data_IF_317423124204
#
_entry.id   IF_317423124204
#
_cell.length_a   1.000
_cell.length_b   1.000
_cell.length_c   1.000
_cell.angle_alpha   90.00
_cell.angle_beta   90.00
_cell.angle_gamma   90.00
#
_symmetry.space_group_name_H-M   'P 1'
#
loop_
_entity.id
_entity.type
_entity.pdbx_description
1 polymer ?
#
# COMPACT_ATOMS: atom_id res chain seq x y z
N UNK A 1 12.54 35.46 83.19
CA UNK A 1 13.52 36.30 81.94
C UNK A 1 13.67 35.47 81.23
N UNK A 2 13.27 34.90 79.90
CA UNK A 2 13.37 33.82 78.55
C UNK A 2 13.34 34.72 77.74
N UNK A 3 14.70 34.37 76.97
CA UNK A 3 14.85 35.09 75.82
C UNK A 3 14.49 33.89 74.99
N UNK A 4 13.34 34.72 73.75
CA UNK A 4 13.02 33.59 72.71
C UNK A 4 14.13 34.24 71.21
N UNK A 5 14.75 33.81 70.67
CA UNK A 5 14.99 33.84 69.44
C UNK A 5 14.47 33.01 68.28
N UNK A 6 13.82 34.06 67.07
CA UNK A 6 13.29 33.63 66.45
C UNK A 6 14.24 33.26 65.22
N UNK A 7 14.02 31.31 64.54
CA UNK A 7 14.92 31.34 63.25
C UNK A 7 13.93 31.72 62.41
N UNK A 8 14.51 32.93 61.57
CA UNK A 8 13.92 32.52 60.23
C UNK A 8 14.54 32.08 59.37
N UNK A 9 13.33 31.02 58.82
CA UNK A 9 13.71 29.97 57.64
C UNK A 9 13.56 30.04 56.34
N UNK A 10 14.32 30.89 55.73
CA UNK A 10 14.53 30.89 54.27
C UNK A 10 14.40 29.69 53.32
N UNK A 11 13.12 29.79 53.11
CA UNK A 11 12.86 27.95 52.24
C UNK A 11 13.27 28.51 50.67
N UNK A 12 14.09 28.10 50.54
CA UNK A 12 14.67 28.38 48.73
C UNK A 12 13.55 27.79 48.14
N UNK A 13 13.05 27.87 47.23
CA UNK A 13 12.18 26.99 46.46
C UNK A 13 13.16 26.59 45.10
N UNK A 14 13.65 25.63 44.95
CA UNK A 14 14.08 25.07 43.90
C UNK A 14 13.02 24.69 42.69
N UNK A 15 13.14 25.78 41.84
CA UNK A 15 12.46 25.71 40.66
C UNK A 15 12.95 24.42 39.93
N UNK A 16 12.42 23.30 39.84
CA UNK A 16 12.92 22.55 38.93
C UNK A 16 12.74 22.90 37.39
N UNK A 17 14.04 23.27 36.61
CA UNK A 17 14.25 23.12 35.53
C UNK A 17 13.81 22.16 34.72
N UNK A 18 12.72 22.02 34.12
CA UNK A 18 12.46 21.24 33.28
C UNK A 18 12.92 20.72 32.05
N UNK A 19 13.70 19.63 32.44
CA UNK A 19 14.87 19.47 30.89
C UNK A 19 13.57 19.78 29.85
N UNK A 20 14.87 20.84 28.90
CA UNK A 20 14.73 21.27 27.59
C UNK A 20 14.12 20.01 26.44
N UNK A 21 13.14 19.03 26.38
CA UNK A 21 12.56 18.23 25.25
C UNK A 21 13.39 18.47 24.50
N UNK A 22 14.64 17.75 23.95
CA UNK A 22 15.50 17.91 22.73
C UNK A 22 14.44 17.99 21.84
N UNK A 23 14.43 18.62 20.82
CA UNK A 23 13.36 18.39 19.57
C UNK A 23 13.15 17.00 18.77
N UNK A 24 12.08 16.48 19.12
CA UNK A 24 11.72 14.99 18.73
C UNK A 24 11.39 15.39 17.93
N UNK A 25 12.66 15.19 16.04
CA UNK A 25 12.41 14.74 14.61
C UNK A 25 11.44 13.68 14.94
N UNK A 26 9.65 13.75 15.30
CA UNK A 26 8.95 13.12 14.70
C UNK A 26 9.12 12.26 13.10
N UNK A 27 9.21 11.66 12.84
CA UNK A 27 8.72 11.21 11.14
C UNK A 27 7.37 11.01 11.40
N UNK A 28 6.76 11.86 10.75
CA UNK A 28 4.82 11.86 10.82
C UNK A 28 4.93 10.90 9.66
N UNK A 29 3.64 10.05 9.75
CA UNK A 29 3.57 8.57 9.13
C UNK A 29 2.44 8.80 7.89
N UNK A 30 2.30 9.88 7.39
CA UNK A 30 1.61 10.47 6.57
C UNK A 30 2.28 10.58 5.29
N UNK A 31 3.99 10.77 5.18
CA UNK A 31 4.90 10.66 4.05
C UNK A 31 5.46 9.05 3.79
N UNK A 32 5.87 8.86 2.86
CA UNK A 32 6.16 7.50 2.30
C UNK A 32 7.30 7.38 1.20
N UNK A 33 8.25 6.86 1.23
CA UNK A 33 9.19 7.18 0.27
C UNK A 33 10.25 7.66 0.41
N UNK A 34 11.69 7.45 -0.20
CA UNK A 34 12.84 8.25 -0.02
C UNK A 34 12.90 9.20 -1.08
N UNK A 35 12.93 8.73 -2.14
CA UNK A 35 14.05 9.12 -3.30
C UNK A 35 12.59 9.56 -4.30
N UNK A 36 11.17 8.88 -4.15
CA UNK A 36 9.81 8.83 -4.86
C UNK A 36 9.46 9.18 -3.51
N UNK A 37 9.14 10.38 -3.30
CA UNK A 37 8.20 10.73 -1.45
C UNK A 37 6.41 10.94 -2.32
N UNK A 38 5.95 10.29 -1.49
CA UNK A 38 4.32 10.84 -1.03
C UNK A 38 4.35 11.69 0.25
N UNK A 39 3.42 12.60 0.17
CA UNK A 39 3.01 13.05 1.45
C UNK A 39 1.29 13.22 1.21
N UNK A 40 0.34 12.34 1.94
CA UNK A 40 -1.15 12.43 2.21
C UNK A 40 -1.73 13.20 2.71
N UNK A 41 -2.92 13.90 2.61
CA UNK A 41 -3.87 14.87 3.46
C UNK A 41 -5.06 14.49 3.19
N UNK A 42 -5.76 15.18 3.91
CA UNK A 42 -7.38 15.22 4.13
C UNK A 42 -8.09 13.96 4.85
N UNK A 43 -9.27 14.25 5.03
CA UNK A 43 -9.95 13.22 5.71
C UNK A 43 -11.35 13.27 4.49
N UNK A 44 -12.26 12.28 5.03
CA UNK A 44 -13.55 11.65 4.15
C UNK A 44 -14.72 12.50 4.43
N UNK A 45 -14.80 13.30 5.10
CA UNK A 45 -16.00 14.27 5.43
C UNK A 45 -14.82 15.57 6.20
N UNK A 46 -14.17 15.90 5.42
CA UNK A 46 -13.23 17.27 4.81
C UNK A 46 -13.56 17.89 3.60
N UNK A 47 -13.12 18.66 3.55
CA UNK A 47 -13.07 19.72 2.21
C UNK A 47 -12.67 18.67 1.01
N UNK A 48 -11.73 17.89 0.81
CA UNK A 48 -11.14 16.92 0.54
C UNK A 48 -9.88 16.19 0.95
N UNK A 49 -9.43 15.33 -0.28
CA UNK A 49 -8.31 14.69 0.14
C UNK A 49 -7.24 14.51 -1.02
N UNK A 50 -5.76 14.45 -0.97
CA UNK A 50 -4.70 14.75 -1.69
C UNK A 50 -3.71 14.45 -1.11
N UNK A 51 -2.78 14.74 -2.00
CA UNK A 51 -1.07 14.08 -2.10
C UNK A 51 -0.40 15.16 -2.97
N UNK A 52 0.89 15.17 -2.37
CA UNK A 52 1.92 15.96 -2.90
C UNK A 52 3.11 14.66 -3.03
N UNK A 53 3.26 14.60 -4.71
CA UNK A 53 4.61 13.75 -4.97
C UNK A 53 5.38 15.09 -4.78
N UNK A 54 6.70 14.37 -4.25
CA UNK A 54 8.18 14.62 -4.06
C UNK A 54 9.54 14.53 -4.99
N UNK A 55 10.17 14.36 -5.89
CA UNK A 55 11.21 13.71 -6.51
C UNK A 55 10.52 13.17 -7.32
N UNK A 56 9.54 13.41 -8.44
CA UNK A 56 9.49 12.91 -9.84
C UNK A 56 9.96 13.47 -10.72
N UNK A 57 11.28 12.87 -11.78
CA UNK A 57 11.79 13.54 -12.71
C UNK A 57 11.21 14.39 -13.60
N UNK A 58 11.89 15.42 -13.94
CA UNK A 58 11.02 16.45 -15.12
C UNK A 58 10.93 15.55 -16.83
N UNK A 59 10.32 15.94 -16.66
CA UNK A 59 9.62 15.55 -18.61
C UNK A 59 8.86 13.98 -18.37
N UNK A 60 8.27 13.50 -16.98
CA UNK A 60 7.04 12.43 -17.62
C UNK A 60 6.02 12.94 -18.14
N UNK A 61 5.44 12.48 -19.20
CA UNK A 61 3.87 12.70 -19.59
C UNK A 61 3.27 12.44 -18.65
N UNK A 62 2.79 13.37 -18.08
CA UNK A 62 1.24 13.74 -16.91
C UNK A 62 0.03 14.34 -17.02
N UNK A 63 -0.52 13.92 -17.40
CA UNK A 63 -2.43 14.71 -17.54
C UNK A 63 -3.04 14.23 -16.20
N UNK A 64 -4.62 14.45 -16.00
CA UNK A 64 -5.18 13.85 -15.14
C UNK A 64 -5.67 12.84 -15.57
N UNK A 65 -5.63 12.52 -16.87
CA UNK A 65 -6.38 11.26 -17.83
C UNK A 65 -5.71 9.76 -17.16
N UNK A 66 -4.22 9.78 -16.77
CA UNK A 66 -3.95 8.56 -16.78
C UNK A 66 -3.82 8.68 -14.63
N UNK A 67 -3.71 9.41 -14.14
CA UNK A 67 -4.33 9.76 -12.72
C UNK A 67 -5.91 9.09 -12.59
N UNK A 68 -7.12 9.97 -13.32
CA UNK A 68 -8.25 9.58 -13.29
C UNK A 68 -8.63 8.36 -13.57
N UNK A 69 -8.19 7.75 -14.58
CA UNK A 69 -8.24 6.04 -15.44
C UNK A 69 -7.93 5.39 -13.27
N UNK A 70 -6.87 5.24 -13.21
CA UNK A 70 -6.72 4.80 -11.65
C UNK A 70 -7.77 5.18 -10.54
N UNK A 71 -8.06 6.51 -10.37
CA UNK A 71 -8.89 6.72 -9.23
C UNK A 71 -10.33 5.91 -9.48
N UNK A 72 -10.70 5.91 -10.94
CA UNK A 72 -11.58 5.24 -10.88
C UNK A 72 -11.80 3.80 -11.12
N UNK A 73 -10.92 3.16 -10.59
CA UNK A 73 -10.64 1.63 -10.57
C UNK A 73 -11.27 1.71 -9.12
N UNK A 74 -10.34 2.62 -8.46
CA UNK A 74 -10.54 2.30 -6.89
C UNK A 74 -11.89 3.55 -6.30
N UNK A 75 -12.22 4.06 -7.06
CA UNK A 75 -13.38 4.79 -6.57
C UNK A 75 -15.15 4.01 -5.89
N UNK A 76 -15.91 4.53 -4.83
CA UNK A 76 -16.92 3.95 -4.59
C UNK A 76 -17.74 3.72 -5.73
N UNK A 77 -18.98 2.50 -5.67
CA UNK A 77 -20.11 2.92 -6.46
C UNK A 77 -20.07 2.09 -7.65
N UNK A 78 -18.71 1.24 -7.89
CA UNK A 78 -18.48 0.41 -8.96
C UNK A 78 -19.47 -0.62 -9.49
N UNK A 79 -20.03 -1.09 -8.54
CA UNK A 79 -20.97 -2.63 -8.07
C UNK A 79 -21.65 -3.02 -7.24
N UNK A 80 -22.83 -3.51 -7.40
CA UNK A 80 -23.37 -4.35 -5.94
C UNK A 80 -23.00 -4.78 -4.93
N UNK A 81 -21.40 -5.12 -5.61
CA UNK A 81 -20.39 -5.98 -4.86
C UNK A 81 -19.43 -4.38 -3.60
N UNK A 82 -19.60 -3.48 -3.85
CA UNK A 82 -19.07 -2.01 -3.43
C UNK A 82 -20.01 -1.29 -2.39
N UNK A 83 -19.47 -0.71 -1.96
CA UNK A 83 -20.33 1.01 -1.34
C UNK A 83 -21.61 1.83 -2.30
N UNK A 84 -22.64 1.24 -1.88
CA UNK A 84 -23.47 2.39 -2.76
C UNK A 84 -23.46 4.36 -2.74
N UNK A 85 -22.29 3.70 -2.11
CA UNK A 85 -21.67 5.64 -1.88
C UNK A 85 -21.31 6.24 -3.61
N UNK A 86 -21.41 7.39 -4.03
CA UNK A 86 -21.93 7.83 -5.13
C UNK A 86 -20.34 9.03 -5.18
N UNK A 87 -19.55 8.80 -5.48
CA UNK A 87 -18.09 10.03 -5.88
C UNK A 87 -17.41 10.01 -6.80
N UNK A 88 -16.98 10.98 -8.00
CA UNK A 88 -16.55 10.98 -9.09
C UNK A 88 -15.57 11.17 -8.72
N UNK A 89 -14.28 11.54 -7.90
CA UNK A 89 -13.50 11.14 -7.12
C UNK A 89 -12.10 11.94 -8.76
N UNK A 90 -12.80 13.15 -9.20
CA UNK A 90 -12.54 13.57 -10.20
C UNK A 90 -10.89 14.92 -9.48
N UNK A 91 -9.54 14.43 -10.50
CA UNK A 91 -8.53 14.33 -9.84
C UNK A 91 -8.56 16.20 -10.06
N UNK A 92 -7.99 16.97 -9.32
CA UNK A 92 -7.13 18.04 -9.76
C UNK A 92 -5.27 18.44 -9.74
N UNK A 93 -4.93 18.03 -10.96
CA UNK A 93 -3.06 18.63 -10.79
C UNK A 93 -3.27 19.97 -10.38
N UNK A 94 -2.43 20.69 -9.57
CA UNK A 94 -2.64 21.86 -9.23
C UNK A 94 -1.06 22.64 -8.80
N UNK A 95 -0.29 21.45 -9.08
CA UNK A 95 1.34 22.43 -9.62
C UNK A 95 1.89 21.26 -10.15
N UNK A 96 3.67 20.95 -10.24
CA UNK A 96 4.67 20.12 -10.50
C UNK A 96 4.22 19.97 -12.02
N UNK A 97 2.92 20.14 -13.57
CA UNK A 97 3.10 19.90 -14.46
C UNK A 97 3.20 21.42 -15.15
N UNK A 98 3.93 21.35 -16.53
CA UNK A 98 3.27 21.95 -17.45
C UNK A 98 2.22 21.81 -17.74
N UNK A 99 1.18 22.78 -18.18
CA UNK A 99 -0.13 22.69 -19.11
C UNK A 99 -0.08 22.89 -20.11
N UNK A 100 0.95 23.48 -20.85
CA UNK A 100 1.16 23.57 -22.53
C UNK A 100 1.67 22.55 -23.09
N UNK A 101 2.77 21.91 -22.53
CA UNK A 101 3.53 20.43 -22.62
C UNK A 101 3.00 19.41 -22.20
N UNK A 102 1.79 19.39 -20.75
CA UNK A 102 1.66 17.88 -20.23
C UNK A 102 3.00 17.37 -20.14
N UNK A 103 3.88 17.90 -19.53
CA UNK A 103 4.91 17.51 -18.71
C UNK A 103 5.74 17.80 -16.96
N UNK A 104 5.85 16.76 -16.36
CA UNK A 104 6.40 17.31 -14.93
C UNK A 104 7.56 18.25 -15.45
N UNK A 105 7.29 18.94 -14.39
CA UNK A 105 8.88 20.14 -13.91
C UNK A 105 10.05 19.88 -13.43
N UNK A 106 10.29 18.50 -12.69
CA UNK A 106 10.85 18.11 -11.52
C UNK A 106 10.72 18.93 -10.00
N UNK A 107 9.28 19.88 -10.24
CA UNK A 107 8.50 20.52 -8.81
C UNK A 107 7.71 19.70 -8.25
N UNK A 108 7.24 19.94 -6.85
CA UNK A 108 6.51 18.88 -6.35
C UNK A 108 5.04 18.98 -7.14
N UNK A 109 4.51 17.97 -7.08
CA UNK A 109 3.56 17.76 -7.97
C UNK A 109 2.33 17.62 -6.88
N UNK A 110 1.03 18.37 -6.68
CA UNK A 110 -0.45 19.03 -5.96
C UNK A 110 -1.23 18.16 -6.79
N UNK A 111 -1.71 17.48 -5.79
CA UNK A 111 -3.28 16.48 -6.60
C UNK A 111 -4.21 17.01 -5.57
N UNK A 112 -5.30 17.58 -6.00
CA UNK A 112 -6.62 17.48 -4.75
C UNK A 112 -7.91 16.62 -5.64
N UNK A 113 -8.86 15.64 -4.28
CA UNK A 113 -9.99 15.37 -5.15
C UNK A 113 -11.11 15.71 -4.05
N UNK A 114 -11.89 16.75 -4.28
CA UNK A 114 -12.75 17.08 -3.44
C UNK A 114 -13.89 16.98 -3.04
N UNK A 115 -14.04 16.09 -1.66
CA UNK A 115 -15.72 15.52 -1.30
C UNK A 115 -16.88 16.26 -1.68
N UNK A 116 -17.65 15.60 -2.23
CA UNK A 116 -19.10 15.77 -2.70
C UNK A 116 -20.34 15.07 -2.34
N UNK A 117 -19.93 14.03 -1.62
CA UNK A 117 -21.08 13.36 -0.83
C UNK A 117 -21.01 12.69 0.46
N UNK A 118 -20.89 13.92 1.47
CA UNK A 118 -21.38 13.70 2.52
C UNK A 118 -22.12 14.02 3.18
N UNK A 119 -22.38 12.58 4.48
CA UNK A 119 -23.96 12.66 4.93
C UNK A 119 -23.50 12.43 6.59
N UNK A 120 -23.27 13.93 7.51
CA UNK A 120 -23.30 13.29 8.67
C UNK A 120 -23.67 12.97 9.63
N UNK A 121 -25.46 13.17 9.21
CA UNK A 121 -25.89 12.29 10.40
C UNK A 121 -26.03 11.03 10.26
N UNK A 122 -25.53 10.43 9.63
CA UNK A 122 -25.12 8.63 9.46
C UNK A 122 -24.21 8.63 10.02
N UNK A 123 -23.65 9.12 11.11
CA UNK A 123 -22.85 9.15 12.51
C UNK A 123 -23.12 9.38 13.88
N UNK A 124 -24.13 9.86 14.00
CA UNK A 124 -24.20 10.16 15.47
C UNK A 124 -24.57 9.34 16.63
N UNK A 125 -24.80 8.01 16.04
CA UNK A 125 -24.63 6.99 16.98
C UNK A 125 -23.30 6.54 16.98
N UNK A 126 -22.38 6.29 16.16
CA UNK A 126 -20.80 6.51 16.07
C UNK A 126 -20.43 7.34 16.96
N UNK A 127 -20.91 8.51 16.80
CA UNK A 127 -20.41 9.59 17.99
C UNK A 127 -20.06 9.39 19.17
N UNK A 128 -21.34 8.46 19.77
CA UNK A 128 -21.13 8.09 21.34
C UNK A 128 -20.10 6.76 21.41
N UNK A 129 -20.42 5.59 20.77
CA UNK A 129 -19.91 4.29 20.52
C UNK A 129 -18.55 3.92 19.88
N UNK A 130 -17.73 3.05 20.46
CA UNK A 130 -16.56 2.58 19.36
C UNK A 130 -17.19 1.51 18.78
N UNK A 131 -16.91 1.53 17.25
CA UNK A 131 -16.94 0.81 15.88
C UNK A 131 -16.29 -0.25 16.26
N UNK A 132 -17.15 -1.93 16.80
CA UNK A 132 -15.68 -3.01 16.44
C UNK A 132 -15.48 -3.21 15.84
N UNK A 133 -13.21 -3.46 15.91
CA UNK A 133 -12.43 -3.11 14.71
C UNK A 133 -12.30 -2.30 13.89
N UNK A 134 -13.30 -1.15 14.54
CA UNK A 134 -12.51 0.46 14.03
C UNK A 134 -11.58 0.68 14.37
N UNK A 135 -10.55 1.52 13.63
CA UNK A 135 -10.04 2.46 14.37
C UNK A 135 -10.46 3.17 16.19
N UNK A 136 -11.68 3.50 16.06
CA UNK A 136 -12.06 4.68 16.64
C UNK A 136 -11.63 5.10 17.92
N UNK A 137 -11.41 3.64 19.08
CA UNK A 137 -10.75 3.57 20.73
C UNK A 137 -9.56 3.48 20.23
N UNK A 138 -8.80 3.37 19.33
CA UNK A 138 -7.45 3.78 19.00
C UNK A 138 -6.65 5.23 18.88
N UNK A 139 -7.54 6.19 17.93
CA UNK A 139 -7.46 7.38 17.71
C UNK A 139 -7.52 8.16 19.19
N UNK A 140 -9.18 7.51 19.47
CA UNK A 140 -9.24 8.62 20.88
C UNK A 140 -8.19 8.07 21.90
N UNK A 141 -7.29 6.88 22.36
CA UNK A 141 -6.48 6.55 22.79
C UNK A 141 -5.08 7.30 22.64
N UNK A 142 -4.87 7.78 21.29
CA UNK A 142 -3.56 8.26 20.69
C UNK A 142 -3.27 9.69 20.91
N UNK A 143 -4.73 9.97 20.46
CA UNK A 143 -4.70 11.49 19.95
C UNK A 143 -5.58 12.38 20.99
N UNK A 144 -6.61 11.59 21.65
CA UNK A 144 -7.48 12.13 22.72
C UNK A 144 -8.57 12.40 22.04
N UNK A 145 -8.68 12.74 20.73
CA UNK A 145 -9.35 13.57 19.58
C UNK A 145 -9.83 12.48 18.15
N UNK A 146 -10.77 12.23 17.92
CA UNK A 146 -10.57 11.83 16.46
C UNK A 146 -11.89 12.21 15.90
N UNK A 147 -11.58 12.27 14.19
CA UNK A 147 -12.61 12.71 13.34
C UNK A 147 -13.88 11.32 13.29
N UNK A 148 -15.33 11.89 13.93
CA UNK A 148 -16.54 10.68 13.93
C UNK A 148 -17.13 10.25 12.60
N UNK A 149 -16.96 11.81 11.80
CA UNK A 149 -17.76 11.48 10.49
C UNK A 149 -16.97 10.75 9.57
N UNK A 150 -17.26 9.48 9.09
CA UNK A 150 -16.50 8.83 8.38
C UNK A 150 -15.39 8.20 8.72
N UNK A 151 -14.55 8.14 9.54
CA UNK A 151 -13.64 8.24 10.75
C UNK A 151 -12.15 8.60 10.20
N UNK A 152 -12.42 9.78 9.48
CA UNK A 152 -11.14 10.49 9.32
C UNK A 152 -10.19 9.54 8.22
N UNK A 153 -8.59 10.11 8.63
CA UNK A 153 -7.67 9.23 8.30
C UNK A 153 -8.08 8.10 7.91
N UNK A 154 -8.47 7.62 8.69
CA UNK A 154 -8.73 5.77 9.21
C UNK A 154 -9.30 5.18 7.78
N UNK A 155 -10.51 6.23 6.97
CA UNK A 155 -10.69 5.42 6.25
C UNK A 155 -10.51 5.15 4.82
N UNK A 156 -11.08 4.19 3.88
CA UNK A 156 -10.57 3.91 3.11
C UNK A 156 -10.65 5.22 2.28
N UNK A 157 -10.99 6.33 1.99
CA UNK A 157 -10.92 7.09 1.25
C UNK A 157 -9.48 8.15 1.09
N UNK A 158 -9.09 7.67 1.96
CA UNK A 158 -7.06 8.46 2.49
C UNK A 158 -6.29 7.56 1.39
N UNK A 159 -7.01 6.54 0.84
CA UNK A 159 -6.61 5.68 -0.41
C UNK A 159 -6.30 6.51 -1.53
N UNK A 160 -7.24 7.63 -2.25
CA UNK A 160 -6.79 8.23 -3.01
C UNK A 160 -5.83 9.29 -3.09
N UNK A 161 -5.01 9.58 -2.17
CA UNK A 161 -3.69 10.56 -2.57
C UNK A 161 -2.95 9.19 -2.48
N UNK A 162 -2.88 7.62 -2.55
CA UNK A 162 -1.84 7.10 -2.57
C UNK A 162 -1.83 6.74 -3.75
N UNK A 163 -3.11 5.96 -4.86
CA UNK A 163 -3.18 5.83 -5.95
C UNK A 163 -2.98 6.68 -7.03
N UNK A 164 -3.40 8.08 -6.66
CA UNK A 164 -3.13 9.39 -7.47
C UNK A 164 -1.35 9.46 -7.44
N UNK A 165 -0.66 10.13 -6.37
CA UNK A 165 0.38 9.77 -6.26
C UNK A 165 1.05 8.60 -7.19
N UNK A 166 0.95 7.06 -7.10
CA UNK A 166 1.07 6.09 -7.51
C UNK A 166 0.71 6.15 -8.92
N UNK A 167 -0.33 6.66 -9.35
CA UNK A 167 -0.27 6.79 -10.83
C UNK A 167 1.43 7.57 -11.78
N UNK A 168 1.40 8.72 -11.03
CA UNK A 168 2.58 9.00 -11.29
C UNK A 168 3.94 8.22 -11.22
N UNK A 169 3.93 7.19 -9.88
CA UNK A 169 4.90 6.43 -10.44
C UNK A 169 4.76 5.34 -10.96
N UNK A 170 3.73 4.44 -11.71
CA UNK A 170 3.76 3.81 -12.91
C UNK A 170 4.26 4.59 -13.95
N UNK A 171 4.09 5.90 -14.67
CA UNK A 171 4.52 5.84 -15.73
C UNK A 171 6.09 6.48 -15.76
N UNK A 172 6.62 7.05 -14.41
CA UNK A 172 8.27 6.70 -14.36
C UNK A 172 8.22 5.28 -14.61
N UNK A 173 8.15 4.52 -14.08
CA UNK A 173 8.08 2.81 -14.00
C UNK A 173 8.33 2.40 -15.43
N UNK A 174 7.04 2.93 -16.10
CA UNK A 174 6.93 1.98 -17.73
C UNK A 174 7.78 2.84 -18.25
N UNK A 175 8.10 4.14 -18.09
CA UNK A 175 9.05 4.92 -19.31
C UNK A 175 10.58 4.29 -19.28
N UNK A 176 10.80 4.10 -17.90
CA UNK A 176 12.63 3.59 -17.50
C UNK A 176 12.75 2.27 -17.89
N UNK A 177 11.58 1.21 -17.99
CA UNK A 177 11.67 -0.43 -17.93
C UNK A 177 10.93 -1.04 -18.89
N UNK A 178 9.97 -0.35 -18.48
CA UNK A 178 8.52 -1.31 -19.45
C UNK A 178 7.81 -1.86 -18.13
N UNK A 179 8.00 -1.46 -16.53
CA UNK A 179 7.72 -1.62 -15.80
C UNK A 179 5.89 -1.69 -15.51
N UNK A 180 5.40 -3.14 -15.11
CA UNK A 180 3.46 -2.94 -15.28
C UNK A 180 3.35 -3.49 -14.00
N UNK A 181 2.49 -3.02 -13.36
CA UNK A 181 2.19 -3.72 -11.53
C UNK A 181 0.63 -4.06 -12.50
N UNK A 182 0.16 -5.50 -11.54
CA UNK A 182 -1.01 -5.36 -12.08
C UNK A 182 -2.00 -6.10 -10.76
N UNK A 183 -2.92 -5.87 -9.92
CA UNK A 183 -3.22 -6.39 -8.71
C UNK A 183 -5.07 -7.18 -9.08
N UNK A 184 -5.20 -8.18 -8.95
CA UNK A 184 -6.37 -8.78 -8.91
C UNK A 184 -6.85 -9.65 -7.35
N UNK A 185 -7.86 -9.73 -7.58
CA UNK A 185 -8.81 -10.91 -6.31
C UNK A 185 -8.14 -11.94 -6.46
N UNK A 186 -7.55 -12.87 -5.45
CA UNK A 186 -6.71 -13.98 -5.53
C UNK A 186 -7.78 -14.91 -5.03
N UNK A 187 -8.70 -14.67 -3.59
CA UNK A 187 -9.29 -15.30 -2.92
C UNK A 187 -10.67 -14.56 -2.65
N UNK A 188 -11.90 -15.00 -1.99
CA UNK A 188 -12.58 -14.31 -1.37
C UNK A 188 -13.28 -15.51 -0.48
N UNK A 189 -12.59 -14.93 1.11
CA UNK A 189 -12.79 -16.35 2.29
C UNK A 189 -12.34 -17.55 1.54
N UNK A 190 -13.33 -18.78 1.59
CA UNK A 190 -13.08 -20.15 0.99
C UNK A 190 -12.97 -20.30 -0.45
N UNK A 191 -13.60 -19.46 -1.24
CA UNK A 191 -13.27 -19.26 -2.93
C UNK A 191 -11.99 -18.71 -3.38
N UNK A 192 -11.15 -19.73 -3.54
CA UNK A 192 -9.44 -19.28 -4.14
C UNK A 192 -9.76 -19.52 -5.77
N UNK A 193 -8.86 -19.05 -6.52
CA UNK A 193 -8.18 -19.33 -7.78
C UNK A 193 -7.59 -20.32 -7.69
N UNK A 194 -7.08 -21.04 -8.51
CA UNK A 194 -6.41 -22.60 -8.82
C UNK A 194 -5.10 -22.07 -8.50
N UNK A 195 -4.42 -23.26 -7.67
CA UNK A 195 -2.91 -22.52 -7.22
C UNK A 195 -1.63 -22.45 -9.00
N UNK A 196 -2.68 -23.35 -9.87
CA UNK A 196 -1.36 -23.71 -10.92
C UNK A 196 -1.74 -22.37 -12.40
N UNK A 197 -2.79 -21.36 -11.86
CA UNK A 197 -2.73 -20.89 -12.33
C UNK A 197 -1.77 -19.46 -13.04
N UNK A 198 -1.79 -19.42 -13.97
CA UNK A 198 -0.64 -18.43 -15.08
C UNK A 198 -0.64 -17.15 -14.64
N UNK A 199 -0.05 -16.69 -13.51
CA UNK A 199 0.20 -14.94 -13.19
C UNK A 199 0.58 -14.43 -14.44
N UNK A 200 1.86 -14.95 -14.82
CA UNK A 200 2.35 -14.20 -16.01
C UNK A 200 1.94 -13.79 -17.05
N UNK A 201 0.49 -14.61 -17.28
CA UNK A 201 -0.38 -13.97 -18.49
C UNK A 201 -1.51 -13.26 -18.65
N UNK A 202 -1.56 -12.43 -16.86
CA UNK A 202 -2.74 -11.88 -16.41
C UNK A 202 -2.47 -10.25 -17.54
N UNK A 203 -3.72 -10.18 -17.72
CA UNK A 203 -3.61 -8.79 -18.24
C UNK A 203 -4.41 -7.72 -17.58
N UNK A 204 -4.82 -6.39 -17.80
CA UNK A 204 -5.54 -5.63 -17.31
C UNK A 204 -6.98 -5.92 -17.66
N UNK A 205 -7.34 -6.48 -18.78
CA UNK A 205 -8.33 -6.84 -19.68
C UNK A 205 -9.05 -7.87 -18.86
N UNK A 206 -8.42 -8.81 -18.57
CA UNK A 206 -8.83 -9.99 -17.84
C UNK A 206 -9.56 -10.05 -16.50
N UNK A 207 -8.81 -8.42 -15.74
CA UNK A 207 -8.91 -8.75 -14.54
C UNK A 207 -10.23 -7.33 -14.45
N UNK A 208 -10.55 -6.42 -15.30
CA UNK A 208 -11.51 -5.61 -15.34
C UNK A 208 -12.81 -6.00 -16.12
N UNK A 209 -12.38 -7.61 -16.57
CA UNK A 209 -13.99 -8.27 -16.96
C UNK A 209 -14.95 -8.76 -16.15
N UNK A 210 -14.30 -8.76 -14.86
CA UNK A 210 -15.25 -9.25 -13.95
C UNK A 210 -15.19 -8.11 -12.71
N UNK A 211 -16.79 -7.89 -12.43
CA UNK A 211 -16.51 -7.25 -11.20
C UNK A 211 -16.19 -6.88 -9.87
N UNK A 212 -15.76 -8.40 -9.56
CA UNK A 212 -14.60 -8.56 -8.35
C UNK A 212 -13.19 -8.54 -8.38
N UNK A 213 -12.98 -8.48 -10.11
CA UNK A 213 -11.70 -8.42 -10.52
C UNK A 213 -10.98 -9.50 -10.24
N UNK A 214 -10.98 -10.45 -10.62
CA UNK A 214 -10.50 -11.71 -10.09
C UNK A 214 -10.62 -12.51 -12.06
N UNK A 215 -9.30 -12.69 -12.64
CA UNK A 215 -9.33 -12.70 -13.81
C UNK A 215 -9.66 -14.25 -14.75
N UNK A 216 -9.86 -14.76 -13.30
CA UNK A 216 -10.13 -16.25 -13.42
C UNK A 216 -12.03 -16.46 -13.42
N UNK A 217 -12.50 -16.85 -14.81
CA UNK A 217 -14.20 -16.33 -15.14
C UNK A 217 -14.87 -17.28 -13.79
N UNK A 218 -14.46 -18.43 -13.77
CA UNK A 218 -15.59 -19.49 -12.87
C UNK A 218 -15.20 -19.08 -11.46
N UNK A 219 -14.53 -18.72 -11.02
CA UNK A 219 -13.84 -18.75 -9.90
C UNK A 219 -14.35 -16.82 -9.55
N UNK A 220 -14.24 -16.32 -10.56
CA UNK A 220 -15.09 -15.04 -10.22
C UNK A 220 -16.42 -14.68 -9.97
N UNK A 221 -17.03 -15.65 -10.96
CA UNK A 221 -18.81 -16.07 -11.04
C UNK A 221 -18.61 -16.57 -8.94
N UNK A 222 -18.26 -17.28 -8.37
CA UNK A 222 -18.61 -17.90 -7.45
C UNK A 222 -17.74 -17.10 -5.95
N UNK A 223 -17.25 -16.35 -6.65
CA UNK A 223 -16.68 -15.24 -5.60
C UNK A 223 -17.94 -14.32 -5.54
N UNK A 224 -18.31 -13.97 -6.52
CA UNK A 224 -19.24 -12.73 -6.69
C UNK A 224 -20.45 -13.64 -5.63
N UNK A 225 -21.43 -14.63 -6.06
CA UNK A 225 -22.33 -15.62 -5.32
C UNK A 225 -22.10 -15.27 -4.03
N UNK A 226 -20.63 -15.89 -3.78
CA UNK A 226 -20.16 -15.61 -2.15
C UNK A 226 -20.33 -14.30 -1.49
N UNK A 227 -20.04 -13.29 -1.86
CA UNK A 227 -19.76 -12.27 -1.56
C UNK A 227 -21.67 -11.64 -1.10
N UNK A 228 -22.31 -11.81 -2.35
CA UNK A 228 -23.76 -11.66 -2.44
C UNK A 228 -24.79 -12.22 -0.96
N UNK A 229 -24.31 -13.68 -1.15
CA UNK A 229 -24.49 -14.18 -0.02
C UNK A 229 -24.31 -13.66 1.43
N UNK A 230 -23.39 -12.93 1.57
CA UNK A 230 -23.00 -12.57 2.66
C UNK A 230 -23.97 -11.48 3.19
N UNK A 231 -23.23 -10.20 1.80
CA UNK A 231 -24.11 -9.12 1.64
C UNK A 231 -25.73 -9.68 2.73
N UNK A 232 -26.95 -10.60 1.31
CA UNK A 232 -27.46 -10.61 2.30
C UNK A 232 -27.94 -10.08 3.70
N UNK A 233 -27.07 -11.09 4.19
CA UNK A 233 -27.10 -11.07 5.76
C UNK A 233 -27.04 -9.98 6.71
N UNK A 234 -26.12 -8.52 6.21
CA UNK A 234 -26.21 -7.59 6.53
C UNK A 234 -24.41 -7.84 6.80
N UNK A 235 -24.17 -8.74 6.54
CA UNK A 235 -22.70 -8.39 7.13
C UNK A 235 -21.63 -8.56 6.12
N UNK A 236 -20.35 -8.89 6.45
CA UNK A 236 -19.14 -8.50 5.62
C UNK A 236 -18.26 -9.58 5.18
N UNK A 237 -17.35 -9.52 4.00
CA UNK A 237 -16.20 -10.50 3.76
C UNK A 237 -15.25 -10.18 3.30
N UNK A 238 -14.39 -10.67 3.93
CA UNK A 238 -12.48 -10.42 3.91
C UNK A 238 -12.63 -11.62 2.87
N UNK A 239 -10.98 -11.38 2.37
CA UNK A 239 -9.53 -12.24 1.34
C UNK A 239 -8.66 -12.14 1.49
N UNK A 240 -8.06 -11.85 -0.12
CA UNK A 240 -6.78 -12.03 -0.68
C UNK A 240 -6.94 -11.01 -2.35
N UNK A 241 -5.90 -10.17 -2.11
CA UNK A 241 -5.40 -9.96 -3.60
C UNK A 241 -3.65 -9.67 -3.50
N UNK A 242 -4.02 -10.66 -4.59
CA UNK A 242 -2.79 -10.62 -5.35
C UNK A 242 -2.26 -9.67 -6.16
N UNK A 243 -1.26 -9.39 -6.45
CA UNK A 243 -0.47 -8.29 -6.99
C UNK A 243 0.78 -8.54 -7.88
N UNK A 244 1.39 -8.39 -9.39
CA UNK A 244 1.95 -8.65 -9.63
C UNK A 244 2.63 -7.44 -10.54
N UNK A 245 4.08 -7.20 -10.45
CA UNK A 245 4.94 -6.65 -11.36
C UNK A 245 5.94 -6.93 -12.33
N UNK A 246 5.34 -6.84 -13.51
CA UNK A 246 6.37 -7.36 -14.64
C UNK A 246 7.22 -6.52 -15.18
N UNK A 247 8.49 -7.39 -15.68
CA UNK A 247 9.81 -6.21 -15.92
C UNK A 247 10.90 -5.15 -15.35
N UNK A 248 10.48 -6.00 -13.97
CA UNK A 248 11.03 -5.27 -12.75
C UNK A 248 12.21 -5.29 -12.98
N UNK A 249 13.21 -4.33 -13.60
CA UNK A 249 14.72 -4.65 -13.34
C UNK A 249 15.20 -5.35 -12.44
N UNK A 250 16.59 -6.03 -12.59
CA UNK A 250 17.44 -6.66 -11.29
C UNK A 250 18.36 -5.69 -10.24
N UNK A 251 18.40 -5.81 -9.21
CA UNK A 251 19.12 -4.85 -8.74
C UNK A 251 18.11 -3.72 -7.48
N UNK A 252 16.59 -3.54 -7.60
CA UNK A 252 16.35 -3.30 -6.96
C UNK A 252 16.11 -3.79 -5.46
N UNK A 253 16.24 -2.50 -4.42
CA UNK A 253 16.30 -2.95 -2.91
C UNK A 253 17.53 -2.68 -2.15
N UNK A 254 17.55 -2.56 -0.90
CA UNK A 254 18.43 -1.94 -0.02
C UNK A 254 18.95 -2.72 1.42
N UNK A 255 19.67 -3.59 0.91
CA UNK A 255 19.67 -4.70 2.50
C UNK A 255 20.54 -3.52 2.93
N UNK A 256 20.66 -3.96 4.61
CA UNK A 256 20.20 -5.12 4.90
C UNK A 256 18.34 -4.75 5.74
N UNK A 257 18.04 -3.47 5.96
CA UNK A 257 17.20 -3.41 6.85
C UNK A 257 16.03 -3.40 6.11
N UNK A 258 16.21 -2.41 4.45
CA UNK A 258 15.71 -1.78 3.73
C UNK A 258 15.64 -2.71 2.34
N UNK A 259 15.17 -4.15 2.97
CA UNK A 259 14.83 -4.96 1.52
C UNK A 259 13.80 -5.29 1.06
N UNK A 260 13.69 -4.77 -0.73
CA UNK A 260 12.37 -4.67 -1.33
C UNK A 260 11.09 -5.38 -0.67
N UNK A 261 11.35 -6.41 -0.42
CA UNK A 261 10.16 -7.31 0.25
C UNK A 261 9.81 -6.94 1.93
N UNK A 262 10.72 -6.26 2.37
CA UNK A 262 10.42 -5.86 3.73
C UNK A 262 9.87 -4.62 3.47
N UNK A 263 10.23 -3.13 2.41
CA UNK A 263 9.37 -2.34 1.81
C UNK A 263 7.76 -2.55 0.92
N UNK A 264 7.74 -3.69 0.44
CA UNK A 264 6.76 -4.17 0.16
C UNK A 264 5.74 -4.53 0.95
N UNK A 265 6.09 -4.82 2.10
CA UNK A 265 5.39 -5.64 3.33
C UNK A 265 4.85 -4.13 3.88
N UNK A 266 5.55 -3.17 4.44
CA UNK A 266 5.52 -2.21 5.02
C UNK A 266 4.38 -1.14 4.28
N UNK A 267 4.32 -1.45 2.83
CA UNK A 267 3.49 -0.72 2.27
C UNK A 267 2.16 -1.10 2.39
N UNK A 268 2.31 -2.36 1.75
CA UNK A 268 1.01 -2.81 1.88
C UNK A 268 0.12 -3.18 3.11
N UNK A 269 1.05 -3.23 3.72
CA UNK A 269 0.40 -3.28 5.53
C UNK A 269 -0.35 -2.37 5.94
N UNK A 270 0.48 -1.32 5.47
CA UNK A 270 -0.08 0.30 5.31
C UNK A 270 -1.93 0.61 5.53
N UNK A 271 -2.04 -0.38 4.36
CA UNK A 271 -3.33 0.00 3.66
C UNK A 271 -4.52 -0.37 4.84
N UNK A 272 -5.75 0.51 4.75
CA UNK A 272 -6.82 -0.10 5.07
C UNK A 272 -7.10 -1.44 5.47
N UNK A 273 -7.63 -2.16 6.33
CA UNK A 273 -7.95 -3.76 6.67
C UNK A 273 -6.88 -4.20 6.40
N UNK A 274 -6.21 -4.08 5.92
CA UNK A 274 -5.05 -5.10 5.56
C UNK A 274 -4.60 -6.17 7.05
N UNK A 275 -4.06 -7.14 6.83
CA UNK A 275 -3.85 -8.30 8.00
C UNK A 275 -3.01 -9.57 7.64
N UNK A 276 -2.44 -9.19 6.27
CA UNK A 276 -1.36 -10.58 5.98
C UNK A 276 -0.72 -9.77 4.66
N UNK A 277 0.81 -10.45 5.03
CA UNK A 277 1.44 -9.82 3.57
C UNK A 277 2.09 -11.13 3.38
N UNK A 278 2.13 -11.49 2.04
CA UNK A 278 3.05 -13.03 1.46
C UNK A 278 3.91 -12.45 0.67
N UNK A 279 5.34 -12.95 -0.11
CA UNK A 279 6.09 -12.91 -1.03
C UNK A 279 6.44 -13.98 -1.90
N UNK A 280 6.48 -14.57 -2.74
CA UNK A 280 6.27 -15.62 -3.49
C UNK A 280 5.80 -17.00 -2.97
N UNK A 281 6.13 -17.90 -2.55
CA UNK A 281 5.91 -18.86 -2.05
C UNK A 281 5.19 -18.50 -0.34
N UNK A 282 5.88 -17.52 0.00
CA UNK A 282 4.90 -17.04 1.57
C UNK A 282 5.34 -18.06 2.68
N UNK A 283 3.65 -18.57 3.17
CA UNK A 283 4.02 -19.61 4.21
C UNK A 283 3.85 -20.96 3.58
N UNK A 284 3.47 -21.06 2.44
CA UNK A 284 3.37 -22.75 1.75
C UNK A 284 4.52 -22.96 1.40
N UNK A 285 6.09 -22.34 1.27
CA UNK A 285 6.94 -22.21 1.39
C UNK A 285 7.70 -23.11 2.13
N UNK A 286 7.35 -22.93 3.27
CA UNK A 286 7.68 -23.89 4.69
C UNK A 286 7.38 -25.48 4.85
N UNK A 287 6.47 -26.06 3.98
CA UNK A 287 5.76 -26.59 3.85
C UNK A 287 7.17 -27.68 2.78
N UNK A 288 7.93 -27.02 1.89
CA UNK A 288 8.87 -27.77 1.33
C UNK A 288 10.16 -28.01 1.24
N UNK A 289 10.79 -28.98 1.14
CA UNK A 289 12.62 -29.05 1.54
C UNK A 289 13.42 -28.07 0.60
N UNK A 290 14.54 -27.81 1.32
CA UNK A 290 15.18 -26.96 0.72
C UNK A 290 15.48 -27.13 -1.22
N UNK A 291 15.73 -28.28 -1.42
CA UNK A 291 15.67 -28.53 -3.28
C UNK A 291 14.55 -28.22 -3.81
N UNK A 292 13.23 -28.84 -3.24
CA UNK A 292 11.89 -28.05 -3.64
C UNK A 292 11.62 -26.55 -4.17
N UNK A 293 12.17 -26.02 -2.84
CA UNK A 293 12.07 -24.56 -2.60
C UNK A 293 12.85 -24.25 -3.61
N UNK A 294 13.97 -24.05 -3.57
CA UNK A 294 14.93 -23.36 -4.48
C UNK A 294 14.91 -23.05 -5.91
N UNK A 295 15.03 -21.94 -6.15
CA UNK A 295 14.78 -21.64 -7.84
C UNK A 295 16.09 -22.18 -8.50
N UNK A 296 16.16 -22.86 -8.92
CA UNK A 296 17.76 -22.78 -9.88
C UNK A 296 17.77 -22.57 -10.95
N UNK A 297 19.08 -21.59 -11.32
CA UNK A 297 19.58 -20.74 -11.88
C UNK A 297 19.52 -21.66 -13.24
N UNK A 298 19.56 -20.68 -14.40
CA UNK A 298 19.63 -20.68 -15.81
C UNK A 298 20.03 -19.84 -16.29
N UNK A 299 20.62 -19.89 -18.08
CA UNK A 299 21.22 -19.06 -18.52
C UNK A 299 20.05 -18.96 -19.86
N UNK A 300 19.27 -17.74 -20.25
CA UNK A 300 18.52 -17.67 -21.31
C UNK A 300 18.99 -17.56 -22.55
N UNK A 301 18.38 -17.40 -23.76
CA UNK A 301 18.87 -16.99 -24.89
C UNK A 301 19.33 -16.15 -25.53
N UNK A 302 19.38 -14.98 -24.75
CA UNK A 302 19.82 -13.54 -24.19
C UNK A 302 21.10 -13.38 -23.29
N UNK A 303 21.79 -14.33 -22.83
CA UNK A 303 22.89 -14.57 -22.31
C UNK A 303 22.18 -13.74 -20.42
N UNK A 304 21.37 -13.96 -20.47
CA UNK A 304 20.85 -13.37 -18.99
C UNK A 304 20.51 -14.38 -18.07
N UNK A 305 21.00 -14.31 -16.61
CA UNK A 305 20.42 -15.36 -15.60
C UNK A 305 18.80 -15.29 -15.20
N UNK A 306 18.34 -16.23 -15.45
CA UNK A 306 17.15 -16.62 -14.86
C UNK A 306 17.03 -17.60 -13.96
N UNK A 307 16.28 -17.92 -13.45
CA UNK A 307 15.46 -18.78 -12.63
C UNK A 307 14.87 -19.86 -13.32
N UNK A 308 14.46 -21.17 -12.81
CA UNK A 308 13.57 -22.03 -13.77
C UNK A 308 12.08 -22.00 -12.76
N UNK A 309 12.05 -21.50 -11.56
CA UNK A 309 10.61 -21.86 -10.98
C UNK A 309 11.00 -19.86 -9.56
N UNK A 310 10.17 -19.56 -9.38
CA UNK A 310 9.76 -17.91 -9.05
C UNK A 310 9.12 -17.94 -7.51
N UNK A 311 9.81 -19.40 -6.58
CA UNK A 311 8.89 -19.36 -5.14
C UNK A 311 9.66 -18.34 -4.16
N UNK A 312 10.73 -17.35 -4.47
CA UNK A 312 11.25 -16.24 -4.27
C UNK A 312 10.52 -15.26 -4.37
N UNK A 313 9.28 -14.89 -5.26
CA UNK A 313 8.35 -14.10 -5.69
C UNK A 313 9.38 -12.68 -6.48
N UNK A 314 10.79 -13.06 -7.36
CA UNK A 314 11.09 -11.69 -7.77
C UNK A 314 12.17 -11.36 -7.13
N UNK A 315 12.32 -11.57 -5.32
CA UNK A 315 13.77 -11.14 -4.69
C UNK A 315 13.93 -12.06 -3.92
N UNK A 316 15.53 -12.00 -4.09
CA UNK A 316 16.46 -12.89 -3.49
C UNK A 316 17.61 -11.82 -2.35
N UNK A 317 17.63 -12.12 -1.31
CA UNK A 317 18.56 -11.49 -0.28
C UNK A 317 18.19 -9.84 0.01
N UNK A 318 16.95 -9.38 -0.74
CA UNK A 318 16.13 -8.06 -0.48
C UNK A 318 16.33 -7.37 -1.84
N UNK A 319 16.76 -7.87 -2.62
CA UNK A 319 16.99 -7.37 -4.39
C UNK A 319 15.97 -8.02 -5.22
N UNK A 320 15.96 -7.51 -6.14
CA UNK A 320 14.81 -7.80 -7.14
C UNK A 320 15.78 -8.52 -8.30
N UNK A 321 16.10 -9.91 -9.07
CA UNK A 321 16.21 -10.74 -9.70
C UNK A 321 16.24 -10.62 -11.42
N UNK A 322 14.95 -9.69 -11.38
CA UNK A 322 14.68 -9.66 -13.05
C UNK A 322 13.44 -11.06 -13.19
N UNK A 323 13.33 -11.49 -12.05
CA UNK A 323 11.71 -12.46 -12.21
C UNK A 323 10.72 -10.96 -12.14
N UNK A 324 9.58 -11.94 -12.23
CA UNK A 324 7.90 -11.42 -11.81
C UNK A 324 7.88 -11.20 -10.32
N UNK A 325 7.35 -10.18 -9.66
CA UNK A 325 7.34 -9.91 -8.37
C UNK A 325 6.35 -10.13 -8.01
N UNK A 326 5.63 -11.07 -7.17
CA UNK A 326 4.43 -11.44 -6.96
C UNK A 326 4.03 -11.23 -5.33
N UNK A 327 3.12 -10.87 -4.83
CA UNK A 327 2.76 -10.81 -3.56
C UNK A 327 1.37 -11.09 -3.27
N UNK A 328 0.97 -11.56 -1.90
CA UNK A 328 -0.31 -11.19 -1.68
C UNK A 328 -0.82 -10.17 -0.57
N UNK A 329 -1.87 -9.99 -0.49
CA UNK A 329 -1.96 -9.28 0.58
C UNK A 329 -3.67 -10.12 1.37
N UNK A 330 -3.48 -9.91 2.42
CA UNK A 330 -4.97 -10.54 3.28
C UNK A 330 -5.41 -9.09 3.39
N UNK A 331 -7.12 -9.09 3.68
CA UNK A 331 -8.22 -8.04 3.67
C UNK A 331 -9.15 -8.80 4.60
N UNK A 332 -9.22 -8.39 6.24
CA UNK A 332 -10.12 -8.70 6.84
C UNK A 332 -11.60 -8.29 5.96
N UNK A 333 -12.46 -8.36 6.68
CA UNK A 333 -13.87 -8.07 6.46
C UNK A 333 -13.90 -6.46 7.06
N UNK A 334 -15.07 -5.76 6.42
CA UNK A 334 -15.10 -4.29 6.88
C UNK A 334 -16.05 -4.23 8.02
N UNK A 335 -15.17 -3.26 9.00
CA UNK A 335 -15.33 -3.43 10.25
C UNK A 335 -17.23 -3.29 10.74
N UNK A 336 -17.94 -2.61 9.75
CA UNK A 336 -18.94 -1.36 10.02
C UNK A 336 -19.85 -2.60 9.05
N UNK A 337 -20.71 -2.81 10.03
CA UNK A 337 -22.14 -4.23 9.41
C UNK A 337 -23.28 -3.60 10.00
N UNK A 338 -24.22 -4.48 9.20
CA UNK A 338 -25.85 -3.73 9.33
C UNK A 338 -26.25 -4.86 10.60
N UNK A 339 -25.47 -5.58 11.32
CA UNK A 339 -25.61 -6.31 12.59
C UNK A 339 -25.42 -6.25 13.42
N UNK A 340 -26.31 -6.51 14.79
CA UNK A 340 -25.79 -5.84 15.60
C UNK A 340 -24.96 -6.15 16.75
N UNK A 341 -23.95 -5.66 17.14
CA UNK A 341 -22.43 -5.64 17.62
C UNK A 341 -22.63 -5.30 18.93
N UNK A 342 -22.22 -6.34 20.12
CA UNK A 342 -21.53 -5.42 21.59
C UNK A 342 -20.04 -4.58 21.48
N UNK A 343 -20.54 -3.89 21.62
CA UNK A 343 -19.20 -2.63 21.99
C UNK A 343 -19.37 -1.82 23.37
N UNK A 344 -18.71 -0.69 23.47
CA UNK A 344 -18.68 0.30 24.56
C UNK A 344 -18.79 1.81 24.44
N UNK A 345 -19.60 2.45 25.07
CA UNK A 345 -19.46 4.07 25.14
C UNK A 345 -18.04 4.65 24.96
N UNK A 346 -18.21 5.96 24.75
CA UNK A 346 -16.58 6.50 25.21
C UNK A 346 -16.59 6.83 26.36
N UNK A 347 -17.59 6.18 27.49
CA UNK A 347 -17.63 6.66 28.59
C UNK A 347 -17.17 5.22 29.49
N UNK A 348 -17.02 4.13 28.32
CA UNK A 348 -16.85 2.56 29.12
C UNK A 348 -17.85 2.16 29.63
N UNK A 349 -18.85 2.56 29.29
CA UNK A 349 -20.59 1.34 29.55
C UNK A 349 -20.79 0.36 27.96
N UNK A 350 -21.14 -0.70 28.64
CA UNK A 350 -21.41 -1.66 27.84
C UNK A 350 -22.62 -1.30 26.92
N UNK A 351 -22.50 -1.06 25.62
CA UNK A 351 -23.98 -0.73 24.64
C UNK A 351 -23.64 -2.05 23.43
N UNK A 352 -24.93 -1.93 22.71
CA UNK A 352 -24.89 -2.43 21.50
C UNK A 352 -24.85 -1.47 20.27
N UNK A 353 -24.33 -1.91 19.00
CA UNK A 353 -23.81 -1.05 18.26
C UNK A 353 -24.56 -1.84 16.69
N UNK A 354 -25.03 -0.98 15.93
CA UNK A 354 -25.59 -1.90 14.50
C UNK A 354 -25.41 -0.79 13.55
N UNK A 355 -24.20 -0.74 12.60
CA UNK A 355 -23.63 0.27 11.58
C UNK A 355 -25.10 0.39 10.57
N UNK A 356 -25.21 1.69 10.73
CA UNK A 356 -25.61 2.27 10.16
C UNK A 356 -24.73 3.22 9.29
N UNK A 357 -24.87 3.14 7.62
CA UNK A 357 -24.77 4.05 6.55
C UNK A 357 -24.39 3.25 5.39
N UNK A 358 -23.54 3.03 4.48
CA UNK A 358 -23.37 3.13 3.06
C UNK A 358 -21.60 2.28 3.13
N UNK A 359 -21.29 1.01 3.39
CA UNK A 359 -19.94 0.49 3.73
C UNK A 359 -20.62 -0.80 2.46
N UNK A 360 -18.87 -1.56 2.23
CA UNK A 360 -18.37 -2.24 1.53
C UNK A 360 -18.68 -3.31 2.27
N UNK A 361 -19.69 -3.89 1.52
CA UNK A 361 -19.97 -5.68 1.86
C UNK A 361 -18.78 -6.51 1.45
N UNK A 362 -17.78 -6.58 0.56
CA UNK A 362 -16.28 -7.00 0.09
C UNK A 362 -15.03 -5.82 -0.25
N UNK A 363 -14.57 -5.35 0.41
CA UNK A 363 -13.47 -4.31 0.30
C UNK A 363 -12.55 -4.66 -1.20
N UNK A 364 -12.28 -5.97 -1.40
CA UNK A 364 -11.21 -7.03 -2.44
C UNK A 364 -11.46 -6.34 -3.40
N UNK A 365 -12.56 -5.79 -4.61
CA UNK A 365 -12.39 -5.23 -5.69
C UNK A 365 -11.79 -3.62 -5.86
N UNK A 366 -11.81 -3.05 -4.60
CA UNK A 366 -11.31 -1.47 -4.53
C UNK A 366 -10.04 -1.45 -4.09
N UNK A 367 -9.51 -2.69 -2.82
CA UNK A 367 -8.56 -2.98 -3.21
C UNK A 367 -7.56 -3.23 -4.05
N UNK A 368 -7.44 -4.40 -4.71
CA UNK A 368 -6.72 -3.87 -5.93
C UNK A 368 -5.78 -2.91 -6.49
N UNK A 369 -6.26 -2.01 -6.83
CA UNK A 369 -5.99 -0.83 -7.37
C UNK A 369 -5.08 -0.25 -6.16
N UNK A 370 -5.54 -0.54 -5.08
CA UNK A 370 -4.70 0.24 -4.01
C UNK A 370 -3.40 -0.45 -3.54
N UNK A 371 -3.25 -2.08 -3.69
CA UNK A 371 -2.31 -3.03 -3.71
C UNK A 371 -1.35 -2.76 -4.78
N UNK A 372 -1.61 -2.31 -6.13
CA UNK A 372 -0.86 -2.12 -6.92
C UNK A 372 -0.42 -0.87 -6.76
N UNK A 373 -1.13 0.37 -6.59
CA UNK A 373 -0.55 1.27 -5.92
C UNK A 373 0.80 1.55 -5.33
N UNK A 374 0.83 1.01 -3.75
CA UNK A 374 1.64 0.78 -2.54
C UNK A 374 3.11 0.04 -3.46
N UNK A 375 2.81 -1.20 -4.22
CA UNK A 375 3.86 -1.86 -5.15
C UNK A 375 4.30 -0.73 -6.03
N UNK A 376 3.83 -0.39 -6.49
CA UNK A 376 4.46 0.35 -7.86
C UNK A 376 5.16 1.94 -7.15
N UNK A 377 4.83 2.22 -5.68
CA UNK A 377 5.42 3.53 -4.97
C UNK A 377 6.69 3.07 -4.66
N UNK A 378 6.83 1.85 -4.17
CA UNK A 378 7.67 0.85 -3.64
C UNK A 378 8.75 1.16 -5.04
N UNK A 379 8.55 0.62 -5.94
CA UNK A 379 9.82 0.02 -7.15
C UNK A 379 9.83 1.03 -7.53
N UNK A 380 9.21 2.36 -7.50
CA UNK A 380 9.61 3.75 -8.25
C UNK A 380 10.47 4.17 -7.61
N UNK A 381 10.52 4.04 -5.60
CA UNK A 381 11.47 4.51 -4.90
C UNK A 381 12.72 4.12 -4.75
N UNK A 382 12.64 2.56 -5.25
CA UNK A 382 13.66 1.72 -5.04
C UNK A 382 14.25 1.61 -6.31
N UNK A 383 13.79 2.12 -7.58
CA UNK A 383 14.55 2.38 -8.87
C UNK A 383 15.43 3.80 -9.02
N UNK A 384 14.98 4.84 -8.25
CA UNK A 384 15.65 6.05 -8.13
C UNK A 384 16.80 5.80 -6.91
N UNK A 385 16.41 5.35 -5.79
CA UNK A 385 17.91 5.06 -5.45
C UNK A 385 18.76 4.00 -5.72
N UNK A 386 18.30 3.00 -6.78
CA UNK A 386 19.45 2.41 -7.25
C UNK A 386 20.22 3.27 -8.01
N UNK A 387 19.62 4.36 -9.16
CA UNK A 387 20.25 5.12 -9.92
C UNK A 387 20.81 6.01 -9.05
N UNK A 388 20.32 6.66 -8.14
CA UNK A 388 21.41 7.57 -7.17
C UNK A 388 22.79 6.97 -6.60
N UNK A 389 22.84 5.93 -6.45
CA UNK A 389 23.99 4.90 -5.58
C UNK A 389 24.81 4.32 -6.61
N UNK A 390 24.31 3.50 -8.02
CA UNK A 390 24.80 2.89 -8.25
C UNK A 390 25.46 3.20 -9.76
N UNK A 391 24.49 4.40 -10.09
CA UNK A 391 24.91 4.39 -11.80
C UNK A 391 26.38 5.92 -11.54
N UNK A 392 26.63 6.59 -10.80
CA UNK A 392 27.64 7.49 -10.19
C UNK A 392 28.92 6.91 -11.52
N UNK A 393 28.67 5.86 -11.15
CA UNK A 393 30.51 4.68 -11.14
C UNK A 393 29.54 3.89 -12.51
N UNK A 394 30.18 3.78 -13.55
CA UNK A 394 30.10 2.45 -14.86
C UNK A 394 30.61 1.11 -13.94
N UNK A 395 29.69 0.11 -13.78
CA UNK A 395 30.63 -1.10 -14.19
C UNK A 395 31.81 -1.53 -14.71
N UNK A 396 32.06 -0.68 -16.18
CA UNK A 396 33.17 -1.15 -17.21
C UNK A 396 33.94 0.04 -16.35
N UNK A 397 34.33 1.42 -16.01
CA UNK A 397 34.95 1.58 -15.14
C UNK A 397 36.41 1.38 -14.50
N UNK A 398 34.97 0.16 -13.28
CA UNK A 398 36.12 0.05 -12.24
C UNK A 398 36.09 -1.46 -11.93
N UNK A 399 37.16 -2.11 -12.26
CA UNK A 399 37.28 -3.05 -11.67
C UNK A 399 36.82 -4.34 -12.52
N UNK A 400 36.92 -4.68 -13.58
CA UNK A 400 36.92 -5.56 -14.38
C UNK A 400 35.80 -6.62 -14.12
N UNK A 401 34.54 -5.85 -12.97
CA UNK A 401 33.40 -6.69 -12.99
C UNK A 401 31.95 -6.44 -14.33
N UNK A 402 32.32 -7.51 -14.45
CA UNK A 402 31.62 -7.05 -16.28
C UNK A 402 29.94 -7.62 -15.08
N UNK A 403 29.21 -6.56 -14.75
CA UNK A 403 28.05 -6.71 -14.31
C UNK A 403 27.08 -7.93 -15.20
N UNK A 404 25.86 -8.55 -14.05
CA UNK A 404 25.20 -9.27 -14.76
C UNK A 404 24.58 -8.92 -16.00
N UNK A 405 24.94 -9.19 -16.95
CA UNK A 405 24.06 -8.71 -18.44
C UNK A 405 25.39 -8.18 -19.59
N UNK A 406 26.38 -8.63 -19.20
CA UNK A 406 27.62 -8.50 -19.78
C UNK A 406 28.68 -9.60 -20.09
N UNK A 407 28.65 -10.29 -21.12
CA UNK A 407 29.41 -11.60 -21.61
C UNK A 407 29.79 -12.86 -20.13
N UNK A 408 29.38 -13.78 -20.78
CA UNK A 408 29.42 -15.02 -19.73
C UNK A 408 31.07 -15.16 -19.16
N UNK A 409 30.93 -14.41 -18.17
CA UNK A 409 32.36 -15.47 -17.79
C UNK A 409 32.45 -16.96 -17.39
N UNK A 410 33.65 -17.16 -18.37
CA UNK A 410 33.63 -18.58 -18.44
C UNK A 410 33.56 -19.41 -16.83
N UNK A 411 32.64 -19.88 -16.31
CA UNK A 411 32.74 -20.52 -15.51
C UNK A 411 34.15 -21.33 -15.07
N UNK A 412 34.53 -20.97 -14.34
CA UNK A 412 35.92 -22.06 -13.90
C UNK A 412 34.73 -23.48 -13.41
N UNK A 413 35.63 -24.88 -13.76
CA UNK A 413 34.93 -25.70 -13.55
C UNK A 413 34.54 -25.94 -11.87
N UNK A 414 33.86 -26.48 -12.03
CA UNK A 414 32.89 -27.33 -10.65
C UNK A 414 34.02 -28.00 -9.82
N UNK A 415 33.97 -27.01 -9.11
CA UNK A 415 34.93 -26.93 -7.59
C UNK A 415 33.53 -27.93 -6.98
N UNK A 416 34.53 -28.89 -6.88
CA UNK A 416 33.72 -29.96 -5.77
C UNK A 416 34.10 -29.36 -4.21
N UNK A 417 32.19 -29.15 -3.60
CA UNK A 417 32.70 -28.82 -2.21
C UNK A 417 33.13 -30.01 -0.97
N UNK A 418 33.88 -29.61 -0.96
CA UNK A 418 34.77 -30.16 0.09
C UNK A 418 33.86 -30.18 1.30
#
# INVERSE_FOLDING_TARGET
MRSLTAACGLAVAASAMRPARAPMTMGMGNSFGRCFRISTWGESHGGGVGVVVDGCPPRVPLTETPVQFELNRRRPGQSRLTTPRNESDTVEILSGVDKETGVTLGTPIAMLVRNKDQKSNDYDTMAAAYRPSHADATYDAKYGVRAVAGGGRSSARETIGRVAGAAVAREVLRLHSGVEVLGYVQAVQDVRMPEDFDRDSVTLDDVERSMVRCPHAETADAMIDRIDQIRRTGSSIGGVVECVAYNVPAGLGAPVFDKLEAELAKACMSLPASKGFEIGSGFGGTMLDGKAHNDEFYVDADGRTRTRSNRSGGVQGGISNGETIWVRVAFKPTSTIGQLQNTVTRGGEETQLRGKGRHDPCVLPRAAPMVEAMVALVLADALMQQKAQCDLLSFSETAGFNGLGSKPVKAPGVVAAV
#
